data_IF_389837102377
#
_entry.id   IF_389837102377
#
_cell.length_a   1.000
_cell.length_b   1.000
_cell.length_c   1.000
_cell.angle_alpha   90.00
_cell.angle_beta   90.00
_cell.angle_gamma   90.00
#
_symmetry.space_group_name_H-M   'P 1'
#
loop_
_entity.id
_entity.type
_entity.pdbx_description
1 polymer ?
#
# COMPACT_ATOMS: atom_id res chain seq x y z
N UNK A 1 20.80 -3.66 -14.14
CA UNK A 1 19.85 -2.68 -14.49
C UNK A 1 19.45 -1.81 -13.21
N UNK A 2 19.67 -0.52 -13.57
CA UNK A 2 19.25 0.49 -12.43
C UNK A 2 17.69 0.22 -11.84
N UNK A 3 17.42 -0.17 -11.14
CA UNK A 3 15.08 -0.53 -11.21
C UNK A 3 15.54 0.48 -10.41
N UNK A 4 14.33 1.42 -11.61
CA UNK A 4 13.67 3.04 -11.22
C UNK A 4 12.58 2.47 -9.93
N UNK A 5 12.31 3.58 -9.45
CA UNK A 5 11.15 3.33 -8.46
C UNK A 5 10.87 5.03 -8.49
N UNK A 6 9.63 4.68 -8.27
CA UNK A 6 8.67 6.01 -7.61
C UNK A 6 9.09 6.61 -6.08
N UNK A 7 9.34 7.88 -6.22
CA UNK A 7 9.54 8.59 -5.00
C UNK A 7 8.67 9.55 -4.86
N UNK A 8 7.85 9.91 -3.57
CA UNK A 8 6.89 10.17 -2.86
C UNK A 8 6.95 10.90 -1.69
N UNK A 9 6.52 12.21 -1.37
CA UNK A 9 7.09 12.61 -0.18
C UNK A 9 5.38 13.62 0.54
N UNK A 10 5.56 13.47 2.00
CA UNK A 10 4.33 14.29 2.24
C UNK A 10 4.08 16.24 2.44
N UNK A 11 6.15 16.05 2.15
CA UNK A 11 6.65 18.02 2.06
C UNK A 11 7.56 18.23 3.35
N UNK A 12 7.59 17.16 4.28
CA UNK A 12 8.33 17.82 5.74
C UNK A 12 9.59 17.23 5.87
N UNK A 13 10.30 16.56 4.57
CA UNK A 13 11.33 16.14 4.27
C UNK A 13 11.49 14.32 4.17
N UNK A 14 10.52 13.85 4.64
CA UNK A 14 10.18 12.78 4.51
C UNK A 14 10.19 11.91 3.32
N UNK A 15 10.92 10.80 2.39
CA UNK A 15 10.41 10.16 1.34
C UNK A 15 10.42 8.98 1.67
N UNK A 16 9.29 8.45 0.51
CA UNK A 16 8.41 7.08 0.79
C UNK A 16 8.70 6.47 -1.01
N UNK A 17 10.09 5.49 -1.32
CA UNK A 17 10.51 4.97 -2.20
C UNK A 17 9.85 3.61 -2.57
N UNK A 18 8.88 3.82 -3.63
CA UNK A 18 8.39 2.34 -3.86
C UNK A 18 9.23 1.92 -5.19
N UNK A 19 9.23 0.53 -5.51
CA UNK A 19 9.71 -0.36 -5.96
C UNK A 19 8.95 -0.15 -7.21
N UNK A 20 9.15 -0.15 -8.76
CA UNK A 20 8.07 -0.27 -10.18
C UNK A 20 7.40 -1.34 -9.54
N UNK A 21 8.28 -2.39 -9.36
CA UNK A 21 7.06 -4.37 -9.84
C UNK A 21 5.95 -3.76 -8.30
N UNK A 22 5.94 -2.82 -7.34
CA UNK A 22 4.74 -2.89 -6.70
C UNK A 22 4.03 -1.56 -7.56
N UNK A 23 4.23 -0.97 -8.16
CA UNK A 23 3.42 0.08 -8.91
C UNK A 23 2.79 -0.43 -9.59
N UNK A 24 3.73 -1.69 -10.63
CA UNK A 24 2.75 -2.38 -11.89
C UNK A 24 2.38 -3.22 -11.54
N UNK A 25 2.43 -3.76 -10.18
CA UNK A 25 1.48 -5.13 -9.76
C UNK A 25 0.08 -4.14 -9.29
N UNK A 26 0.26 -3.19 -8.88
CA UNK A 26 -1.43 -2.36 -8.39
C UNK A 26 -1.93 -1.99 -9.93
N UNK A 27 -1.49 -1.30 -10.26
CA UNK A 27 -1.85 -0.97 -11.83
C UNK A 27 -2.12 -2.05 -12.61
N UNK A 28 -1.50 -3.61 -12.87
CA UNK A 28 -2.41 -4.74 -13.40
C UNK A 28 -3.55 -5.51 -12.87
N UNK A 29 -3.87 -5.13 -11.61
CA UNK A 29 -4.95 -5.32 -10.45
C UNK A 29 -6.28 -4.26 -10.92
N UNK A 30 -6.27 -3.39 -11.52
CA UNK A 30 -7.14 -2.52 -11.59
C UNK A 30 -8.29 -2.85 -12.93
N UNK A 31 -9.73 -3.30 -11.86
CA UNK A 31 -10.54 -4.04 -13.05
C UNK A 31 -11.21 -2.31 -13.60
N UNK A 32 -11.59 -2.36 -14.25
CA UNK A 32 -12.61 -1.49 -14.75
C UNK A 32 -14.84 -1.90 -14.98
N UNK A 33 -15.53 -1.61 -15.18
CA UNK A 33 -16.57 -1.47 -15.45
C UNK A 33 -18.12 -2.13 -14.17
N UNK A 34 -18.98 -2.59 -15.23
CA UNK A 34 -19.89 -2.08 -13.72
C UNK A 34 -19.87 -3.64 -12.74
N UNK A 35 -19.28 -5.00 -13.29
CA UNK A 35 -18.71 -5.92 -12.02
C UNK A 35 -17.51 -5.64 -11.67
N UNK A 36 -16.98 -4.92 -11.63
CA UNK A 36 -15.22 -4.43 -10.88
C UNK A 36 -15.51 -4.67 -9.51
N UNK A 37 -14.70 -5.48 -9.19
CA UNK A 37 -14.39 -5.85 -7.42
C UNK A 37 -13.04 -5.42 -7.10
N UNK A 38 -13.04 -4.95 -5.63
CA UNK A 38 -12.03 -4.18 -5.73
C UNK A 38 -11.05 -5.45 -4.79
N UNK A 39 -9.30 -5.07 -4.63
CA UNK A 39 -8.63 -6.27 -4.66
C UNK A 39 -7.60 -5.30 -4.06
N UNK A 40 -6.64 -6.44 -3.43
CA UNK A 40 -5.13 -5.36 -2.28
C UNK A 40 -4.55 -6.25 -1.71
N UNK A 41 -4.05 -5.85 -1.10
CA UNK A 41 -2.92 -6.65 -0.29
C UNK A 41 -2.24 -5.93 0.72
N UNK A 42 -0.76 -6.42 1.31
CA UNK A 42 -0.20 -5.83 1.98
C UNK A 42 0.93 -5.40 1.27
N UNK A 43 1.79 -4.20 1.90
CA UNK A 43 3.12 -3.71 1.44
C UNK A 43 3.84 -4.13 2.32
N UNK A 44 4.93 -4.50 1.62
CA UNK A 44 6.19 -4.93 2.12
C UNK A 44 7.85 -4.16 1.90
N UNK A 45 8.23 -3.96 3.15
CA UNK A 45 9.46 -3.58 3.25
C UNK A 45 10.33 -2.75 4.60
N UNK A 46 11.07 -1.74 4.28
CA UNK A 46 11.68 -1.35 5.37
C UNK A 46 11.94 0.18 5.70
N UNK A 47 12.10 0.80 6.88
CA UNK A 47 12.28 1.78 7.20
C UNK A 47 13.73 2.30 7.06
N UNK A 48 14.29 3.57 6.51
CA UNK A 48 15.50 3.59 6.54
C UNK A 48 15.58 5.35 7.32
N UNK A 49 15.63 5.02 8.39
CA UNK A 49 15.54 6.50 9.64
C UNK A 49 13.96 6.96 9.06
N UNK A 50 14.28 8.42 8.56
CA UNK A 50 12.71 8.72 8.37
C UNK A 50 12.04 8.32 6.86
N UNK A 51 12.45 7.54 6.12
CA UNK A 51 11.90 7.52 4.77
C UNK A 51 11.56 6.19 4.57
N UNK A 52 10.80 5.83 4.13
CA UNK A 52 10.56 4.17 3.93
C UNK A 52 10.84 3.53 2.52
N UNK A 53 11.28 2.70 2.47
CA UNK A 53 11.53 1.78 1.18
C UNK A 53 10.29 0.57 1.11
N UNK A 54 9.46 0.46 0.26
CA UNK A 54 8.21 -0.31 -0.28
C UNK A 54 8.66 -1.05 -1.63
N UNK A 55 9.21 -2.23 -1.15
CA UNK A 55 10.26 -3.35 -2.19
C UNK A 55 9.10 -4.61 -2.44
N UNK A 56 8.34 -5.06 -1.77
CA UNK A 56 7.33 -5.67 -1.65
C UNK A 56 5.97 -5.96 -1.47
N UNK A 57 5.47 -6.84 -1.84
CA UNK A 57 3.60 -6.92 -1.76
C UNK A 57 3.03 -7.96 -1.69
N UNK A 58 1.76 -8.30 -1.12
CA UNK A 58 0.91 -9.49 -1.39
C UNK A 58 -0.01 -9.32 -2.66
N UNK A 59 -0.43 -10.56 -2.96
CA UNK A 59 -1.77 -10.01 -4.24
C UNK A 59 -3.10 -10.64 -3.15
N UNK A 60 -4.17 -10.61 -3.31
CA UNK A 60 -5.46 -11.17 -3.13
C UNK A 60 -5.54 -12.85 -3.21
N UNK A 61 -5.72 -13.50 -2.49
CA UNK A 61 -5.78 -14.86 -2.01
C UNK A 61 -7.14 -15.48 -1.92
N UNK A 62 -7.36 -16.55 -2.09
CA UNK A 62 -8.21 -17.39 -2.22
C UNK A 62 -10.24 -17.32 -1.26
N UNK A 63 -9.48 -16.69 0.01
CA UNK A 63 -9.61 -16.46 1.40
C UNK A 63 -10.67 -15.03 1.40
N UNK A 64 -9.80 -14.25 0.90
CA UNK A 64 -9.91 -12.58 0.81
C UNK A 64 -11.58 -12.22 0.31
N UNK A 65 -12.16 -11.62 0.66
CA UNK A 65 -13.36 -10.89 0.07
C UNK A 65 -13.67 -9.86 -0.64
N UNK A 66 -14.19 -10.10 -2.03
CA UNK A 66 -13.98 -9.05 -3.34
C UNK A 66 -15.35 -8.44 -3.55
N UNK A 67 -15.66 -8.12 -3.11
CA UNK A 67 -16.77 -7.13 -3.58
C UNK A 67 -16.70 -5.62 -4.28
N UNK A 68 -17.85 -4.89 -5.21
CA UNK A 68 -17.32 -3.71 -5.48
C UNK A 68 -17.36 -2.61 -4.08
N UNK A 69 -16.38 -1.57 -4.45
CA UNK A 69 -16.21 -1.00 -3.23
C UNK A 69 -15.68 -1.56 -1.80
N UNK A 70 -15.54 -2.87 -1.71
CA UNK A 70 -14.93 -3.13 -1.00
C UNK A 70 -13.62 -4.70 -1.04
N UNK A 71 -12.39 -4.28 -0.36
CA UNK A 71 -11.73 -5.62 0.05
C UNK A 71 -11.19 -5.74 1.27
N UNK A 72 -11.73 -7.40 1.53
CA UNK A 72 -11.56 -7.46 3.41
C UNK A 72 -10.62 -8.19 3.25
N UNK A 73 -9.55 -8.07 3.71
CA UNK A 73 -7.82 -8.67 3.60
C UNK A 73 -7.91 -9.72 5.08
N UNK A 74 -8.75 -11.13 4.56
CA UNK A 74 -8.43 -12.28 5.61
C UNK A 74 -7.75 -13.71 5.50
N UNK A 75 -7.52 -13.61 4.56
CA UNK A 75 -6.41 -14.74 4.57
C UNK A 75 -5.45 -15.02 4.61
N UNK A 76 -5.42 -15.84 5.82
CA UNK A 76 -3.67 -15.85 6.82
C UNK A 76 -2.88 -15.98 5.75
N UNK A 77 -2.68 -16.07 4.37
CA UNK A 77 -1.09 -16.33 3.88
C UNK A 77 -0.54 -14.75 4.17
N UNK A 78 -1.30 -13.52 3.90
CA UNK A 78 -0.65 -12.15 4.14
C UNK A 78 0.44 -12.20 5.27
N UNK A 79 -0.09 -12.68 6.61
CA UNK A 79 0.86 -12.72 7.71
C UNK A 79 1.86 -13.73 7.57
N UNK A 80 1.60 -14.53 6.74
CA UNK A 80 2.45 -15.90 6.77
C UNK A 80 3.54 -15.24 6.01
N UNK A 81 3.58 -14.47 4.73
CA UNK A 81 4.21 -14.14 4.13
C UNK A 81 4.82 -12.76 4.32
N UNK A 82 4.57 -12.24 4.83
CA UNK A 82 4.64 -10.85 6.30
C UNK A 82 5.73 -11.22 7.40
N UNK A 83 5.66 -12.41 8.05
CA UNK A 83 6.40 -12.97 8.52
C UNK A 83 7.98 -13.91 8.16
N UNK A 84 7.96 -14.72 7.05
CA UNK A 84 8.49 -15.14 6.15
C UNK A 84 9.44 -13.78 5.25
N UNK A 85 8.73 -12.41 5.19
CA UNK A 85 10.12 -11.80 4.69
C UNK A 85 10.87 -11.06 5.79
N UNK A 86 10.25 -11.16 7.21
CA UNK A 86 10.71 -10.47 8.14
C UNK A 86 11.84 -11.41 8.52
N UNK A 87 11.61 -12.94 8.52
CA UNK A 87 12.71 -13.80 8.85
C UNK A 87 14.00 -14.05 7.84
N UNK A 88 13.34 -13.82 6.50
CA UNK A 88 14.50 -13.91 5.56
C UNK A 88 15.94 -12.61 5.27
N UNK A 89 14.76 -11.71 5.68
CA UNK A 89 15.73 -10.19 5.68
C UNK A 89 16.39 -10.37 7.37
N UNK A 90 16.35 -11.38 7.80
CA UNK A 90 17.57 -10.72 8.90
C UNK A 90 16.27 -9.89 9.59
N UNK A 91 15.31 -9.64 9.70
CA UNK A 91 14.43 -8.73 10.57
C UNK A 91 14.78 -6.59 10.02
N UNK A 92 14.83 -7.33 8.58
CA UNK A 92 14.78 -5.83 8.40
C UNK A 92 13.38 -5.17 7.89
N UNK A 93 13.17 -6.03 6.18
CA UNK A 93 11.55 -5.86 5.95
C UNK A 93 10.74 -7.06 6.83
N UNK A 94 9.98 -5.68 6.37
CA UNK A 94 8.26 -6.00 7.47
C UNK A 94 7.06 -5.28 6.86
N UNK A 95 6.13 -5.91 7.45
CA UNK A 95 4.40 -4.84 7.52
C UNK A 95 4.53 -4.02 7.11
N UNK A 96 4.84 -2.73 6.16
CA UNK A 96 4.70 -1.60 6.24
C UNK A 96 3.84 -0.72 5.97
N UNK A 97 2.41 -1.39 5.48
CA UNK A 97 1.76 -0.73 4.64
C UNK A 97 0.41 -1.77 3.93
N UNK A 98 -0.97 -1.28 3.75
CA UNK A 98 -1.76 -1.59 2.64
C UNK A 98 -1.90 -0.97 0.98
N UNK A 99 -2.41 -2.28 0.31
CA UNK A 99 -2.71 -1.50 -0.92
C UNK A 99 -3.98 -2.27 -1.40
N UNK A 100 -4.61 -1.61 -1.92
CA UNK A 100 -6.24 -1.57 -2.75
C UNK A 100 -6.41 -0.52 -4.01
N UNK A 101 -7.66 -1.58 -4.69
CA UNK A 101 -7.92 -0.87 -6.23
C UNK A 101 -9.28 -0.14 -5.96
N UNK A 102 -9.43 0.63 -6.45
CA UNK A 102 -10.88 1.48 -6.99
C UNK A 102 -11.51 1.07 -8.23
N UNK A 103 -12.02 1.01 -8.76
CA UNK A 103 -12.83 1.51 -9.93
C UNK A 103 -13.35 2.81 -10.06
N UNK A 104 -12.57 3.39 -9.83
CA UNK A 104 -12.01 5.07 -10.32
C UNK A 104 -11.25 5.32 -11.53
N UNK A 105 -10.68 6.46 -12.17
CA UNK A 105 -10.05 6.83 -12.81
C UNK A 105 -8.91 7.47 -12.03
N UNK A 106 -9.23 8.40 -11.27
CA UNK A 106 -8.40 9.03 -10.16
C UNK A 106 -9.28 8.64 -8.61
N UNK A 107 -8.56 7.68 -7.88
CA UNK A 107 -9.30 7.44 -6.82
C UNK A 107 -8.60 8.04 -5.71
N UNK A 108 -9.75 7.95 -4.61
CA UNK A 108 -9.82 8.78 -3.66
C UNK A 108 -10.37 7.42 -2.18
N UNK A 109 -9.51 7.84 -1.49
CA UNK A 109 -9.87 6.78 -0.13
C UNK A 109 -11.26 7.45 0.53
N UNK A 110 -12.20 6.10 0.67
CA UNK A 110 -13.51 6.44 0.89
C UNK A 110 -13.35 6.70 2.37
N UNK A 111 -14.31 6.74 3.02
CA UNK A 111 -14.80 7.33 4.37
C UNK A 111 -14.19 5.38 5.42
N UNK A 112 -14.56 4.83 4.66
CA UNK A 112 -14.39 3.17 5.36
C UNK A 112 -12.47 3.07 5.41
N UNK A 113 -12.09 3.53 4.19
CA UNK A 113 -10.25 3.42 4.63
C UNK A 113 -9.83 4.37 5.21
N UNK A 114 -10.56 5.42 5.08
CA UNK A 114 -9.48 6.24 6.65
C UNK A 114 -9.79 5.93 7.68
N UNK A 115 -10.82 5.10 7.90
CA UNK A 115 -11.70 4.80 9.49
C UNK A 115 -10.33 3.22 9.95
N UNK A 116 -10.23 2.70 9.00
CA UNK A 116 -9.37 1.15 9.29
C UNK A 116 -8.19 1.60 9.35
N UNK A 117 -7.46 2.79 8.07
CA UNK A 117 -6.08 2.53 7.96
C UNK A 117 -5.78 3.86 9.35
N UNK A 118 -6.62 4.42 10.31
CA UNK A 118 -6.20 5.37 11.23
C UNK A 118 -6.01 4.20 12.60
N UNK A 119 -7.48 3.32 12.35
CA UNK A 119 -7.19 2.02 13.06
C UNK A 119 -5.83 1.35 13.43
N UNK A 120 -5.12 1.27 12.13
CA UNK A 120 -4.00 0.33 11.96
C UNK A 120 -2.97 1.06 12.06
N UNK A 121 -2.94 2.75 11.87
CA UNK A 121 -1.54 3.30 12.11
C UNK A 121 -1.73 3.90 13.61
N UNK A 122 -2.49 3.58 14.19
CA UNK A 122 -2.31 3.82 15.77
C UNK A 122 -1.69 3.06 16.40
N UNK A 123 -2.38 1.40 16.12
CA UNK A 123 -1.55 0.57 16.42
C UNK A 123 -0.05 0.30 16.14
N UNK A 124 0.16 0.71 14.96
CA UNK A 124 1.99 0.51 15.18
C UNK A 124 2.65 1.40 15.20
N UNK A 125 3.79 0.81 15.21
CA UNK A 125 5.33 1.97 16.20
C UNK A 125 5.44 2.57 14.80
N UNK A 126 5.40 2.78 13.94
CA UNK A 126 5.79 3.49 13.01
C UNK A 126 5.21 3.66 11.74
N UNK A 127 5.34 5.10 10.98
CA UNK A 127 4.19 5.72 9.93
C UNK A 127 4.61 4.44 8.95
N UNK A 128 2.74 4.22 8.89
CA UNK A 128 2.18 3.12 7.76
C UNK A 128 2.18 3.65 5.65
N UNK A 129 2.57 3.28 5.28
CA UNK A 129 2.08 3.55 3.77
C UNK A 129 0.88 2.77 2.82
N UNK A 130 0.28 3.76 2.75
CA UNK A 130 -1.53 3.51 1.86
C UNK A 130 -1.08 3.86 0.45
N UNK A 131 -1.64 3.00 -0.44
CA UNK A 131 -2.01 2.96 -2.19
C UNK A 131 -3.57 2.88 -2.63
N UNK A 132 -3.84 3.57 -3.43
CA UNK A 132 -5.03 3.31 -3.87
C UNK A 132 -4.78 2.92 -5.68
N UNK A 133 -4.86 2.08 -6.43
CA UNK A 133 -5.08 1.93 -7.58
C UNK A 133 -5.78 2.49 -8.27
N UNK A 134 -6.05 3.16 -9.14
CA UNK A 134 -7.48 3.65 -10.11
C UNK A 134 -6.71 3.20 -11.38
N UNK A 135 -7.56 3.49 -12.71
CA UNK A 135 -7.43 2.96 -13.70
C UNK A 135 -6.52 4.34 -14.72
N UNK A 136 -6.41 5.19 -14.12
CA UNK A 136 -5.92 6.39 -14.49
C UNK A 136 -4.64 7.24 -13.67
N UNK A 137 -4.39 6.83 -12.60
CA UNK A 137 -3.48 7.03 -11.80
C UNK A 137 -3.65 6.52 -10.52
N UNK A 138 -2.85 6.66 -8.97
CA UNK A 138 -3.10 5.92 -8.02
C UNK A 138 -3.32 7.42 -6.85
N UNK A 139 -4.14 6.80 -5.74
CA UNK A 139 -3.49 7.99 -4.60
C UNK A 139 -2.65 6.97 -3.52
N UNK A 140 -1.46 7.90 -3.07
CA UNK A 140 -0.49 7.25 -2.52
C UNK A 140 -0.97 8.43 -0.87
N UNK A 141 -0.89 7.50 0.38
CA UNK A 141 -0.58 8.49 1.60
C UNK A 141 0.00 7.23 2.66
N UNK A 142 0.41 8.60 3.37
CA UNK A 142 1.65 8.14 5.11
C UNK A 142 0.58 8.19 5.86
N UNK A 143 0.53 7.37 7.20
CA UNK A 143 -0.37 6.62 8.20
C UNK A 143 0.38 7.30 9.43
N UNK A 144 0.02 8.05 10.54
CA UNK A 144 0.66 7.18 11.92
C UNK A 144 -0.24 7.75 12.59
N UNK A 145 -0.38 8.20 14.37
CA UNK A 145 -0.78 7.95 15.58
C UNK A 145 -2.17 9.05 14.80
N UNK A 146 -1.73 10.22 14.27
CA UNK A 146 -1.76 11.96 14.24
C UNK A 146 -3.14 12.16 13.11
N UNK A 147 -2.60 11.33 12.30
CA UNK A 147 -3.39 11.03 10.98
C UNK A 147 -2.79 10.31 9.62
N UNK A 148 -3.73 10.81 8.67
CA UNK A 148 -3.49 9.75 7.40
C UNK A 148 -3.19 10.72 6.26
N UNK A 149 -2.39 11.47 5.72
CA UNK A 149 -1.62 12.46 4.97
C UNK A 149 -1.46 12.09 3.68
N UNK A 150 -1.85 12.55 2.40
CA UNK A 150 -1.63 12.47 0.97
C UNK A 150 -0.08 12.38 0.89
N UNK A 151 0.53 11.68 -0.12
CA UNK A 151 1.72 11.43 -0.54
C UNK A 151 1.88 11.96 -1.92
N UNK A 152 2.92 12.97 -2.20
CA UNK A 152 3.02 13.73 -3.85
C UNK A 152 4.26 12.94 -4.35
N UNK A 153 4.38 12.74 -5.24
CA UNK A 153 5.47 12.43 -6.22
C UNK A 153 6.57 13.57 -6.11
N UNK A 154 7.44 13.28 -5.82
CA UNK A 154 8.60 14.09 -6.22
C UNK A 154 9.60 14.23 -7.59
N UNK A 155 9.09 15.44 -8.22
CA UNK A 155 10.10 16.13 -9.08
C UNK A 155 10.86 16.38 -8.16
N UNK A 156 12.42 16.19 -9.02
CA UNK A 156 13.56 16.38 -9.01
C UNK A 156 13.67 18.17 -9.35
#
# INVERSE_FOLDING_TARGET
MQKSALVLTPGDGRFVLVHDEVVELIRSRVERGPTSRETGGILLGSYRGDHIEVSGYTTPYPRDRRAFALFDRIDPLHQSIAMRTWHQSAGTDTYIGEWHTHPEALPTPSWLDRRTWKKLARRAHAPMVFAIGGWGGFWWGIGNADGINPLYEHLD
#
